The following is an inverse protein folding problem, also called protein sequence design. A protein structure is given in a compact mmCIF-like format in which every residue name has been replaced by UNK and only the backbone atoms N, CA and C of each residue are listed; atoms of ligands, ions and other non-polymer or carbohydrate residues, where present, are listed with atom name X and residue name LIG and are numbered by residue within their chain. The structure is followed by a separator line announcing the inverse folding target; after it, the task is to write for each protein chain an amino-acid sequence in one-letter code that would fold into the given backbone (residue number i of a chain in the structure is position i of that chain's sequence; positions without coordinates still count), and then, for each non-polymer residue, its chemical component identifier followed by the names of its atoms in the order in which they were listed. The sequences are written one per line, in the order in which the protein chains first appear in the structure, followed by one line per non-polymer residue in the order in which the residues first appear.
data_IF_030808422720
#
_entry.id   IF_030808422720
#
_cell.length_a   1.000
_cell.length_b   1.000
_cell.length_c   1.000
_cell.angle_alpha   90.00
_cell.angle_beta   90.00
_cell.angle_gamma   90.00
#
_symmetry.space_group_name_H-M   'P 1'
#
loop_
_entity.id
_entity.type
_entity.pdbx_description
1 polymer ?
#
# COMPACT_ATOMS: atom_id res chain seq x y z
N UNK A 1 4.58 29.30 11.24
CA UNK A 1 2.75 29.80 11.92
C UNK A 1 2.51 28.51 10.55
N UNK A 2 1.25 27.76 11.71
CA UNK A 2 0.61 26.43 10.96
C UNK A 2 -1.05 27.49 10.99
N UNK A 3 -1.22 27.12 9.84
CA UNK A 3 -3.11 27.62 9.66
C UNK A 3 -3.81 26.09 9.65
N UNK A 4 -5.22 26.75 10.28
CA UNK A 4 -5.85 25.35 10.02
C UNK A 4 -6.83 25.28 9.46
N UNK A 5 -7.32 24.35 8.49
CA UNK A 5 -8.03 24.36 7.10
C UNK A 5 -9.69 23.17 7.77
N UNK A 6 -10.52 23.70 7.41
CA UNK A 6 -11.64 22.99 7.95
C UNK A 6 -12.42 21.98 6.27
N UNK A 7 -12.54 21.13 5.60
CA UNK A 7 -12.89 20.72 4.40
C UNK A 7 -14.20 19.89 4.85
N UNK A 8 -15.00 20.23 3.79
CA UNK A 8 -16.59 18.97 3.59
C UNK A 8 -15.54 18.32 2.25
N UNK A 9 -16.33 17.03 1.76
CA UNK A 9 -15.76 16.22 0.83
C UNK A 9 -17.42 15.43 0.62
N UNK A 10 -18.24 15.85 -0.38
CA UNK A 10 -19.40 14.93 -0.87
C UNK A 10 -19.28 13.99 -2.22
N UNK A 11 -19.89 13.41 -2.41
CA UNK A 11 -19.49 12.21 -3.43
C UNK A 11 -20.64 12.13 -4.49
N UNK A 12 -21.05 12.51 -5.36
CA UNK A 12 -21.49 12.62 -6.76
C UNK A 12 -21.49 12.01 -7.83
N UNK A 13 -22.92 11.96 -8.99
CA UNK A 13 -22.67 11.27 -10.08
C UNK A 13 -21.91 9.34 -9.93
N UNK A 14 -22.33 8.83 -8.85
CA UNK A 14 -21.90 7.83 -8.21
C UNK A 14 -22.49 6.63 -9.76
N UNK A 15 -21.65 5.80 -10.38
CA UNK A 15 -21.77 5.28 -11.32
C UNK A 15 -20.81 3.91 -10.87
N UNK A 16 -21.45 2.97 -9.91
CA UNK A 16 -20.65 1.68 -9.46
C UNK A 16 -20.44 0.56 -10.95
N UNK A 17 -19.29 -0.36 -11.25
CA UNK A 17 -18.00 0.84 -10.03
C UNK A 17 -17.49 1.21 -11.08
N UNK A 18 -17.29 1.63 -12.06
CA UNK A 18 -16.83 2.55 -13.10
C UNK A 18 -16.39 3.97 -12.77
N UNK A 19 -17.42 4.88 -11.81
CA UNK A 19 -16.51 6.03 -11.59
C UNK A 19 -17.62 6.67 -10.56
N UNK A 20 -17.58 8.01 -10.32
CA UNK A 20 -18.02 9.12 -9.39
C UNK A 20 -16.87 10.35 -9.42
N UNK A 21 -18.01 11.70 -8.92
CA UNK A 21 -17.51 12.76 -8.87
C UNK A 21 -17.34 12.56 -7.43
N UNK A 22 -16.02 13.48 -6.90
CA UNK A 22 -15.30 14.25 -5.52
C UNK A 22 -15.65 15.56 -6.03
N UNK A 23 -16.62 16.27 -4.86
CA UNK A 23 -16.57 17.82 -4.68
C UNK A 23 -15.78 17.94 -3.06
N UNK A 24 -14.82 18.88 -3.18
CA UNK A 24 -14.13 19.41 -2.28
C UNK A 24 -14.24 21.02 -1.81
N UNK A 25 -14.48 21.42 -0.31
CA UNK A 25 -14.23 22.77 -0.21
C UNK A 25 -13.38 22.68 0.98
N UNK A 26 -12.39 23.59 0.96
CA UNK A 26 -11.42 23.68 2.53
C UNK A 26 -11.59 25.29 2.60
N UNK A 27 -11.76 25.34 3.98
CA UNK A 27 -11.35 26.80 4.42
C UNK A 27 -10.42 27.17 5.36
N UNK A 28 -9.67 28.02 5.47
CA UNK A 28 -8.16 27.89 6.41
C UNK A 28 -8.43 29.58 6.98
N UNK A 29 -10.00 30.04 6.94
CA UNK A 29 -9.53 31.65 7.35
C UNK A 29 -8.87 32.69 6.80
N UNK A 30 -8.37 33.35 7.51
CA UNK A 30 -7.59 33.96 7.02
C UNK A 30 -6.24 33.91 6.04
N UNK A 31 -6.06 32.34 6.00
CA UNK A 31 -4.65 31.95 5.20
C UNK A 31 -5.38 31.42 3.90
N UNK A 32 -6.91 31.55 3.71
CA UNK A 32 -7.49 31.17 2.02
C UNK A 32 -8.32 29.99 2.23
N UNK A 33 -8.63 29.52 0.92
CA UNK A 33 -9.50 28.33 1.01
C UNK A 33 -9.28 27.89 -0.63
N UNK A 34 -9.62 26.50 -0.89
CA UNK A 34 -9.11 25.65 -1.64
C UNK A 34 -10.72 25.16 -1.56
N UNK A 35 -11.21 24.92 -3.51
CA UNK A 35 -12.20 24.55 -3.62
C UNK A 35 -12.17 23.82 -4.90
N UNK A 36 -13.09 22.97 -5.04
CA UNK A 36 -12.93 21.65 -6.29
C UNK A 36 -13.70 20.47 -6.12
N UNK A 37 -13.07 19.85 -7.61
CA UNK A 37 -13.93 18.88 -8.16
C UNK A 37 -13.04 17.71 -8.86
N UNK A 38 -13.43 16.55 -8.27
CA UNK A 38 -12.12 15.21 -9.28
C UNK A 38 -13.03 14.28 -9.81
N UNK A 39 -13.06 13.91 -10.77
CA UNK A 39 -13.98 12.97 -11.42
C UNK A 39 -13.10 11.62 -11.72
N UNK A 40 -13.79 10.99 -11.44
CA UNK A 40 -12.71 9.44 -11.03
C UNK A 40 -12.86 8.35 -11.91
N UNK A 41 -12.60 7.90 -12.80
CA UNK A 41 -12.80 6.46 -13.56
C UNK A 41 -11.76 5.25 -13.10
N UNK A 42 -12.42 3.95 -12.99
CA UNK A 42 -12.14 2.86 -12.24
C UNK A 42 -11.97 2.22 -13.62
N UNK A 43 -10.89 1.72 -14.36
CA UNK A 43 -10.93 0.37 -15.40
C UNK A 43 -10.11 -0.85 -15.01
N UNK A 44 -11.11 -1.70 -14.81
CA UNK A 44 -10.32 -3.03 -14.44
C UNK A 44 -9.31 -3.35 -15.77
N UNK A 45 -8.44 -4.16 -15.00
CA UNK A 45 -7.55 -4.82 -16.32
C UNK A 45 -6.87 -6.16 -15.65
N UNK A 46 -6.05 -6.82 -16.22
CA UNK A 46 -5.62 -8.26 -16.07
C UNK A 46 -4.90 -8.06 -14.78
N UNK A 47 -4.19 -6.73 -14.35
CA UNK A 47 -3.34 -7.11 -13.57
C UNK A 47 -4.06 -6.00 -11.84
N UNK A 48 -5.35 -6.06 -12.31
CA UNK A 48 -6.05 -5.04 -11.37
C UNK A 48 -7.00 -4.44 -11.95
N UNK A 49 -7.18 -2.95 -11.72
CA UNK A 49 -7.73 -1.79 -11.73
C UNK A 49 -6.89 -0.92 -11.58
N UNK A 50 -7.05 0.03 -12.92
CA UNK A 50 -6.70 1.36 -12.76
C UNK A 50 -7.49 2.35 -12.65
N UNK A 51 -7.23 3.59 -12.22
CA UNK A 51 -7.89 4.33 -11.38
C UNK A 51 -7.62 5.86 -12.40
N UNK A 52 -7.76 6.57 -12.94
CA UNK A 52 -7.82 7.78 -13.44
C UNK A 52 -8.54 8.85 -12.98
N UNK A 53 -8.00 9.90 -12.62
CA UNK A 53 -8.31 10.82 -12.60
C UNK A 53 -8.27 12.41 -13.18
N UNK A 54 -9.11 12.91 -13.16
CA UNK A 54 -8.86 14.51 -13.51
C UNK A 54 -9.76 15.62 -12.33
N UNK A 55 -9.02 16.42 -11.88
CA UNK A 55 -8.97 17.67 -11.49
C UNK A 55 -9.16 18.94 -11.82
N UNK A 56 -10.39 19.71 -11.04
CA UNK A 56 -10.72 21.09 -11.49
C UNK A 56 -10.09 21.83 -10.09
N UNK A 57 -9.63 22.43 -10.05
CA UNK A 57 -9.43 23.38 -8.13
C UNK A 57 -9.14 24.66 -8.59
N UNK A 58 -9.90 25.19 -7.78
CA UNK A 58 -9.55 26.79 -7.28
C UNK A 58 -9.03 27.21 -6.17
N UNK A 59 -7.94 28.09 -5.62
CA UNK A 59 -7.14 28.47 -4.49
C UNK A 59 -7.33 30.01 -4.74
N UNK A 60 -7.98 30.12 -3.36
CA UNK A 60 -7.85 31.86 -3.42
C UNK A 60 -7.57 32.29 -1.93
N UNK A 61 -7.35 33.73 -1.72
CA UNK A 61 -7.09 34.44 -0.70
C UNK A 61 -5.16 34.29 -0.17
N UNK A 62 -4.89 34.47 0.89
CA UNK A 62 -3.42 34.62 1.20
C UNK A 62 -2.54 33.40 0.75
N UNK A 63 -3.21 32.43 0.62
CA UNK A 63 -2.52 31.49 0.05
C UNK A 63 -2.21 31.53 -1.47
N UNK A 64 -2.92 31.77 -1.67
CA UNK A 64 -2.81 31.96 -3.35
C UNK A 64 -1.42 32.89 -4.12
N UNK A 65 -1.34 33.81 -3.24
CA UNK A 65 0.05 34.68 -3.21
C UNK A 65 1.47 34.08 -2.88
N UNK A 66 1.48 33.35 -2.42
CA UNK A 66 2.26 32.52 -2.43
C UNK A 66 3.12 31.95 -3.64
N UNK A 67 2.18 31.94 -5.03
CA UNK A 67 2.36 31.81 -6.67
C UNK A 67 2.01 29.83 -6.98
N UNK A 68 2.37 30.09 -7.97
CA UNK A 68 1.63 28.62 -8.33
C UNK A 68 2.44 27.72 -8.38
N UNK A 69 4.12 28.08 -8.72
CA UNK A 69 4.76 26.76 -7.99
C UNK A 69 4.80 26.10 -7.16
N UNK A 70 4.63 26.79 -5.92
CA UNK A 70 4.95 26.48 -4.87
C UNK A 70 3.51 25.61 -4.14
N UNK A 71 2.24 26.21 -4.74
CA UNK A 71 0.88 25.63 -4.65
C UNK A 71 1.30 24.25 -5.14
N UNK A 72 1.58 24.11 -6.58
CA UNK A 72 1.74 22.64 -7.44
C UNK A 72 2.73 22.17 -6.73
N UNK A 73 4.10 22.39 -6.08
CA UNK A 73 4.64 21.29 -5.50
C UNK A 73 4.40 20.60 -4.28
N UNK A 74 3.40 21.62 -3.47
CA UNK A 74 2.76 21.03 -2.48
C UNK A 74 2.14 20.02 -2.74
N UNK A 75 0.93 20.18 -3.57
CA UNK A 75 -0.21 19.48 -4.38
C UNK A 75 0.50 18.17 -4.31
N UNK A 76 1.53 18.26 -5.54
CA UNK A 76 2.35 17.32 -5.95
C UNK A 76 2.17 16.23 -4.37
N UNK A 77 3.47 16.73 -3.92
CA UNK A 77 3.77 15.83 -2.77
C UNK A 77 2.56 15.22 -2.21
N UNK A 78 1.66 16.23 -1.67
CA UNK A 78 0.29 15.29 -0.60
C UNK A 78 -0.53 14.52 -1.63
N UNK A 79 -0.31 14.37 -3.26
CA UNK A 79 -1.39 13.32 -4.00
C UNK A 79 0.12 12.25 -3.85
N UNK A 80 1.23 12.27 -3.85
CA UNK A 80 2.12 11.08 -3.87
C UNK A 80 2.07 10.74 -2.55
N UNK A 81 1.95 11.39 -1.59
CA UNK A 81 2.12 10.59 -0.32
C UNK A 81 0.79 10.28 0.08
N UNK A 82 -0.66 11.17 -0.61
CA UNK A 82 -2.16 9.82 -0.17
C UNK A 82 -1.72 8.61 -1.48
N UNK A 83 -1.51 8.24 -2.38
CA UNK A 83 -1.30 7.09 -3.05
C UNK A 83 -0.48 6.05 -2.32
N UNK A 84 0.98 6.48 -1.64
CA UNK A 84 1.66 5.79 -0.84
C UNK A 84 0.95 5.19 0.16
N UNK A 85 0.05 6.23 1.26
CA UNK A 85 -0.35 5.50 2.38
C UNK A 85 -1.88 4.69 1.35
N UNK A 86 -2.68 5.03 0.59
CA UNK A 86 -3.56 4.56 0.38
C UNK A 86 -3.20 3.06 -0.37
N UNK A 87 -2.11 3.04 -1.07
CA UNK A 87 -1.82 1.86 -1.32
C UNK A 87 -1.34 0.92 -0.30
N UNK A 88 -0.77 1.05 0.70
CA UNK A 88 -0.81 0.74 2.04
C UNK A 88 -2.03 -0.42 2.47
N UNK A 89 -3.07 1.02 2.53
CA UNK A 89 -3.96 0.72 3.54
C UNK A 89 -4.79 -0.26 2.55
N UNK A 90 -4.82 -0.42 0.83
CA UNK A 90 -5.84 -1.43 0.15
C UNK A 90 -4.80 -2.54 0.42
N UNK A 91 -3.64 -2.69 0.75
CA UNK A 91 -2.99 -4.10 0.01
C UNK A 91 -2.86 -4.48 1.78
N UNK A 92 -3.41 -3.96 2.54
CA UNK A 92 -4.26 -4.10 4.03
C UNK A 92 -5.36 -4.97 4.00
N UNK A 93 -6.27 -4.07 3.27
CA UNK A 93 -7.49 -4.81 3.62
C UNK A 93 -7.84 -5.46 2.59
N UNK A 94 -7.56 -5.58 1.51
CA UNK A 94 -7.52 -6.96 0.10
C UNK A 94 -6.49 -7.22 -0.57
N UNK A 95 -5.43 -7.07 -0.10
CA UNK A 95 -4.31 -8.03 -0.46
C UNK A 95 -4.43 -9.19 -0.46
N UNK A 96 -3.86 -10.39 -1.04
CA UNK A 96 -3.35 -11.56 -1.66
C UNK A 96 -3.83 -12.12 0.21
N UNK A 97 -3.95 -12.79 0.80
CA UNK A 97 -3.90 -13.33 1.92
C UNK A 97 -2.65 -13.79 1.60
N UNK A 98 -1.78 -13.43 2.74
CA UNK A 98 -0.28 -14.31 2.96
C UNK A 98 -0.70 -15.60 2.87
N UNK A 99 -0.13 -15.96 1.64
CA UNK A 99 0.26 -17.43 1.21
C UNK A 99 1.04 -17.57 2.16
N UNK A 100 0.79 -18.50 2.91
CA UNK A 100 2.13 -18.87 4.43
C UNK A 100 3.55 -19.46 3.95
N UNK A 101 4.13 -18.40 3.90
CA UNK A 101 5.35 -18.66 3.58
C UNK A 101 5.82 -20.11 4.03
N UNK A 102 6.26 -21.26 3.24
CA UNK A 102 5.87 -22.69 3.19
C UNK A 102 6.92 -22.52 3.99
N UNK A 103 6.95 -22.88 5.10
CA UNK A 103 8.73 -23.11 5.83
C UNK A 103 9.69 -24.12 4.91
N UNK A 104 10.76 -23.32 4.29
CA UNK A 104 11.44 -23.37 3.43
C UNK A 104 13.00 -24.16 4.58
N UNK A 105 12.54 -25.75 4.48
CA UNK A 105 13.49 -26.75 5.36
C UNK A 105 14.50 -26.38 4.70
N UNK A 106 15.17 -26.20 6.00
CA UNK A 106 16.89 -25.86 5.37
C UNK A 106 17.20 -27.29 5.30
N UNK A 107 17.43 -28.00 4.30
CA UNK A 107 18.50 -28.84 4.51
C UNK A 107 19.60 -29.85 5.37
N UNK A 108 20.42 -28.63 5.63
CA UNK A 108 21.38 -28.80 6.48
C UNK A 108 21.24 -28.97 7.90
N UNK A 109 20.20 -28.96 8.84
CA UNK A 109 20.14 -29.26 9.48
C UNK A 109 19.88 -30.69 10.90
N UNK A 110 19.50 -31.92 9.97
CA UNK A 110 19.20 -33.02 10.09
C UNK A 110 20.57 -33.89 10.16
N UNK A 111 21.75 -33.37 9.00
CA UNK A 111 22.99 -33.77 8.92
C UNK A 111 24.03 -33.79 10.15
N UNK A 112 23.59 -32.73 10.69
CA UNK A 112 24.45 -32.50 12.07
C UNK A 112 24.36 -32.89 13.30
N UNK A 113 23.45 -33.77 13.56
CA UNK A 113 22.99 -34.25 14.73
C UNK A 113 23.09 -36.14 14.49
N UNK A 114 23.24 -36.52 13.65
CA UNK A 114 23.38 -37.46 13.09
C UNK A 114 25.05 -38.12 13.66
N UNK A 115 25.98 -37.04 13.37
CA UNK A 115 27.25 -36.61 13.63
C UNK A 115 27.58 -36.96 14.86
N UNK A 116 27.05 -35.84 15.78
CA UNK A 116 27.12 -35.71 17.06
C UNK A 116 26.54 -36.98 18.08
N UNK A 117 25.48 -38.09 17.28
CA UNK A 117 25.34 -38.83 18.22
C UNK A 117 25.83 -40.60 18.08
N UNK A 118 27.52 -40.61 18.43
CA UNK A 118 28.60 -41.38 18.28
C UNK A 118 27.90 -42.52 18.25
N UNK A 119 27.22 -43.33 17.96
CA UNK A 119 27.17 -44.73 17.77
C UNK A 119 28.63 -45.31 16.66
N UNK A 120 29.64 -46.24 17.13
CA UNK A 120 30.46 -46.65 16.17
C UNK A 120 31.64 -46.98 16.94
N UNK A 121 31.88 -48.23 17.56
CA UNK A 121 32.62 -48.91 17.94
C UNK A 121 32.78 -50.40 18.30
N UNK A 122 33.30 -51.53 17.61
CA UNK A 122 33.71 -52.31 17.97
C UNK A 122 32.67 -53.65 18.51
N UNK A 123 32.60 -55.34 18.44
CA UNK A 123 33.29 -55.82 17.91
C UNK A 123 32.96 -57.10 17.65
N UNK A 124 33.30 -58.14 16.92
CA UNK A 124 33.06 -59.64 17.23
C UNK A 124 31.69 -60.59 16.70
N UNK A 125 32.57 -61.84 15.88
CA UNK A 125 31.39 -63.14 15.78
C UNK A 125 31.57 -63.95 16.94
N UNK A 126 30.97 -64.85 16.79
CA UNK A 126 31.07 -66.07 15.36
C UNK A 126 29.75 -66.63 14.92
N UNK A 127 29.67 -67.46 13.95
CA UNK A 127 29.40 -68.41 13.17
C UNK A 127 28.10 -69.33 14.10
N UNK A 128 27.32 -69.70 13.00
CA UNK A 128 26.92 -71.01 13.02
C UNK A 128 25.77 -71.20 11.61
N UNK A 129 26.31 -71.25 10.63
CA UNK A 129 26.01 -73.20 10.32
C UNK A 129 24.32 -73.57 9.89
N UNK A 130 24.59 -73.92 8.32
CA UNK A 130 23.56 -75.18 7.86
C UNK A 130 22.18 -75.09 7.73
N UNK A 131 21.69 -75.53 6.07
CA UNK A 131 20.29 -75.50 5.99
C UNK A 131 20.50 -74.89 4.38
#
# INVERSE_FOLDING_TARGET
MSAKFSGKIALSNIAPPQSYTITFDGQGGAAGFGKGSANVVLTPNDEGCELAYTVNAQVGGKVAQLGQRLIDGAAKSLAEDFFKRFDKEMQRRFGPPEEEAAPTDKPGMMSGLMKKMGIGKKDDAPDADNG
#
